data_IF_248663336201
#
_entry.id   IF_248663336201
#
_cell.length_a   1.000
_cell.length_b   1.000
_cell.length_c   1.000
_cell.angle_alpha   90.00
_cell.angle_beta   90.00
_cell.angle_gamma   90.00
#
_symmetry.space_group_name_H-M   'P 1'
#
loop_
_entity.id
_entity.type
_entity.pdbx_description
1 polymer ?
#
# COMPACT_ATOMS: atom_id res chain seq x y z
N UNK A 1 9.75 24.84 -67.18
CA UNK A 1 10.31 24.12 -65.82
C UNK A 1 9.77 24.47 -64.40
N UNK A 2 8.54 23.90 -63.88
CA UNK A 2 7.94 24.69 -62.72
C UNK A 2 8.50 23.19 -61.60
N UNK A 3 9.36 23.59 -60.56
CA UNK A 3 9.82 22.56 -59.42
C UNK A 3 8.84 23.13 -58.64
N UNK A 4 7.99 21.50 -58.18
CA UNK A 4 7.65 21.18 -57.25
C UNK A 4 7.96 20.89 -55.70
N UNK A 5 8.00 21.59 -54.90
CA UNK A 5 8.52 21.31 -53.38
C UNK A 5 7.37 20.55 -52.69
N UNK A 6 7.57 19.46 -52.01
CA UNK A 6 7.09 18.26 -51.74
C UNK A 6 7.24 18.54 -49.99
N UNK A 7 6.52 19.48 -48.93
CA UNK A 7 6.81 19.81 -47.61
C UNK A 7 6.60 18.40 -47.08
N UNK A 8 7.50 17.63 -46.64
CA UNK A 8 7.03 16.30 -45.43
C UNK A 8 6.70 17.24 -44.36
N UNK A 9 5.66 16.82 -44.26
CA UNK A 9 5.01 17.16 -42.53
C UNK A 9 5.53 15.76 -42.04
N UNK A 10 6.67 16.28 -40.76
CA UNK A 10 6.73 15.59 -40.13
C UNK A 10 5.72 15.68 -38.77
N UNK A 11 5.27 14.40 -38.68
CA UNK A 11 3.94 14.05 -37.33
C UNK A 11 4.53 13.96 -35.91
N UNK A 12 4.37 14.51 -35.09
CA UNK A 12 5.34 14.21 -33.47
C UNK A 12 4.42 14.00 -32.95
N UNK A 13 3.86 12.58 -32.96
CA UNK A 13 3.34 11.89 -31.88
C UNK A 13 3.86 11.77 -30.60
N UNK A 14 3.38 12.97 -29.84
CA UNK A 14 3.08 13.27 -28.53
C UNK A 14 3.00 11.75 -27.99
N UNK A 15 3.75 10.73 -27.04
CA UNK A 15 3.51 10.05 -26.42
C UNK A 15 3.38 10.37 -24.87
N UNK A 16 1.92 10.47 -24.84
CA UNK A 16 1.49 10.84 -23.11
C UNK A 16 1.58 9.71 -22.28
N UNK A 17 2.36 10.18 -21.56
CA UNK A 17 2.53 8.94 -20.33
C UNK A 17 1.57 8.56 -19.85
N UNK A 18 0.34 7.25 -19.59
CA UNK A 18 -0.84 6.81 -19.61
C UNK A 18 0.09 6.67 -17.86
N UNK A 19 -0.07 7.87 -17.05
CA UNK A 19 0.39 8.12 -15.65
C UNK A 19 -0.78 7.21 -15.03
N UNK A 20 -0.53 5.60 -14.40
CA UNK A 20 -0.75 5.01 -13.33
C UNK A 20 -2.09 6.08 -12.69
N UNK A 21 -3.13 6.03 -12.65
CA UNK A 21 -3.90 6.95 -11.82
C UNK A 21 -3.82 6.14 -10.59
N UNK A 22 -3.04 5.69 -9.92
CA UNK A 22 -3.47 5.83 -8.72
C UNK A 22 -4.82 6.62 -7.58
N UNK A 23 -5.46 5.65 -7.16
CA UNK A 23 -6.83 6.00 -6.41
C UNK A 23 -6.22 7.78 -5.87
N UNK A 24 -6.51 8.81 -5.66
CA UNK A 24 -5.92 9.94 -4.98
C UNK A 24 -6.91 9.82 -3.70
N UNK A 25 -6.81 9.04 -2.79
CA UNK A 25 -6.89 8.77 -1.59
C UNK A 25 -6.21 8.27 -0.19
N UNK A 26 -6.47 9.33 0.43
CA UNK A 26 -5.62 9.35 1.80
C UNK A 26 -3.76 10.21 1.52
N UNK A 27 -2.68 9.13 2.06
CA UNK A 27 -1.70 10.24 1.75
C UNK A 27 -1.37 10.77 0.40
N UNK A 28 -0.65 12.05 0.39
CA UNK A 28 -0.49 12.38 -1.43
C UNK A 28 0.88 11.41 -1.86
N UNK A 29 0.73 11.05 -3.37
CA UNK A 29 1.88 10.64 -3.98
C UNK A 29 3.15 11.50 -3.60
N UNK A 30 4.05 10.75 -3.62
CA UNK A 30 5.56 11.48 -3.01
C UNK A 30 5.72 11.95 -1.54
N UNK A 31 5.03 12.24 -0.88
CA UNK A 31 4.67 12.33 0.77
C UNK A 31 5.83 11.35 1.25
N UNK A 32 6.39 11.84 2.10
CA UNK A 32 7.11 10.85 3.14
C UNK A 32 6.26 9.80 4.15
N UNK A 33 6.57 8.47 3.90
CA UNK A 33 5.63 7.78 4.76
C UNK A 33 6.04 8.09 6.46
N UNK A 34 4.68 9.18 7.10
CA UNK A 34 4.87 9.67 8.52
C UNK A 34 5.20 8.77 9.69
N UNK A 35 5.76 8.59 10.49
CA UNK A 35 5.98 8.01 12.30
C UNK A 35 4.77 7.90 13.08
N UNK A 36 4.38 7.04 13.07
CA UNK A 36 3.20 6.49 14.02
C UNK A 36 3.09 5.36 14.90
N UNK A 37 2.71 5.68 16.23
CA UNK A 37 2.86 4.77 17.32
C UNK A 37 1.92 3.76 17.31
N UNK A 38 2.18 2.73 16.90
CA UNK A 38 0.94 1.49 17.27
C UNK A 38 1.37 0.55 18.11
N UNK A 39 0.56 -0.74 18.88
CA UNK A 39 1.14 -1.46 19.34
C UNK A 39 0.86 -3.03 18.63
N UNK A 40 2.19 -3.93 18.86
CA UNK A 40 1.75 -5.42 18.58
C UNK A 40 0.70 -5.97 19.10
N UNK A 41 0.73 -7.44 18.80
CA UNK A 41 -0.24 -7.85 19.40
C UNK A 41 -0.49 -8.65 21.02
N UNK A 42 0.93 -8.19 21.39
CA UNK A 42 1.07 -8.12 22.86
C UNK A 42 1.34 -6.77 23.80
N UNK A 43 1.24 -6.23 22.64
CA UNK A 43 0.70 -4.45 23.67
C UNK A 43 2.08 -4.24 23.76
N UNK A 44 3.16 -4.64 23.19
CA UNK A 44 4.20 -3.61 22.75
C UNK A 44 4.45 -2.12 21.89
N UNK A 45 4.80 -1.67 22.16
CA UNK A 45 5.06 -0.33 21.39
C UNK A 45 5.99 -0.42 20.30
N UNK A 46 5.34 -0.38 18.80
CA UNK A 46 6.05 -0.24 18.12
C UNK A 46 5.53 1.19 17.33
N UNK A 47 6.81 2.18 16.44
CA UNK A 47 6.80 2.62 15.51
C UNK A 47 6.85 2.29 14.42
N UNK A 48 5.89 2.79 13.76
CA UNK A 48 5.91 2.30 11.91
C UNK A 48 6.96 3.18 11.31
N UNK A 49 7.39 4.22 11.41
CA UNK A 49 8.62 4.96 11.48
C UNK A 49 10.05 3.93 11.42
N UNK A 50 10.09 3.12 11.71
CA UNK A 50 11.38 1.63 11.95
C UNK A 50 11.05 1.31 10.68
N UNK A 51 10.06 1.12 9.59
CA UNK A 51 9.76 0.53 8.28
C UNK A 51 10.30 1.26 7.50
N UNK A 52 10.38 2.47 7.32
CA UNK A 52 9.93 3.97 6.66
C UNK A 52 11.87 4.22 6.03
N UNK A 53 11.78 4.00 4.71
CA UNK A 53 13.01 4.71 4.35
C UNK A 53 14.47 3.72 4.55
N UNK A 54 14.18 2.20 4.55
CA UNK A 54 14.88 1.47 4.61
C UNK A 54 14.74 0.16 3.31
N UNK A 55 13.79 -0.18 2.56
CA UNK A 55 13.44 -0.72 1.68
C UNK A 55 12.18 -0.63 1.63
N UNK A 56 11.45 -1.05 0.43
CA UNK A 56 9.64 -1.18 0.00
C UNK A 56 9.04 -0.99 1.38
N UNK A 57 7.80 -0.73 1.48
CA UNK A 57 7.25 -0.89 2.25
C UNK A 57 5.17 -1.13 2.16
N UNK A 58 4.76 -2.11 2.31
CA UNK A 58 3.53 -1.84 1.91
C UNK A 58 2.68 -2.12 3.43
N UNK A 59 1.79 -1.00 3.39
CA UNK A 59 0.96 -0.87 4.68
C UNK A 59 -0.46 -1.19 4.48
N UNK A 60 -1.28 -2.29 5.09
CA UNK A 60 -3.10 -2.25 4.74
C UNK A 60 -3.18 -1.72 6.41
N UNK A 61 -4.13 -1.02 6.28
CA UNK A 61 -5.12 -0.52 6.95
C UNK A 61 -6.42 -1.79 7.15
N UNK A 62 -6.52 -2.50 8.00
CA UNK A 62 -7.27 -3.33 7.88
C UNK A 62 -8.50 -3.91 9.69
N UNK A 63 -9.41 -4.51 8.75
CA UNK A 63 -10.53 -5.27 10.42
C UNK A 63 -10.82 -6.26 10.23
N UNK A 64 -10.51 -7.37 11.26
CA UNK A 64 -11.39 -8.93 11.22
C UNK A 64 -12.63 -8.51 10.27
N UNK A 65 -13.48 -7.68 10.74
CA UNK A 65 -14.60 -7.52 10.21
C UNK A 65 -14.87 -6.83 9.21
N UNK A 66 -14.19 -6.58 8.56
CA UNK A 66 -13.72 -6.22 7.17
C UNK A 66 -14.04 -6.99 5.65
N UNK A 67 -15.36 -6.86 5.00
CA UNK A 67 -15.47 -8.18 3.76
C UNK A 67 -14.69 -7.55 2.86
N UNK A 68 -13.90 -6.15 2.24
CA UNK A 68 -12.96 -5.75 1.32
C UNK A 68 -11.76 -5.86 1.81
N UNK A 69 -11.16 -6.33 3.34
CA UNK A 69 -10.00 -6.56 3.38
C UNK A 69 -9.96 -8.72 3.48
N UNK A 70 -11.02 -8.93 3.51
CA UNK A 70 -11.29 -10.36 2.84
C UNK A 70 -11.23 -11.02 1.59
N UNK A 71 -11.68 -9.96 0.91
CA UNK A 71 -11.64 -10.23 -0.51
C UNK A 71 -10.60 -9.95 -1.01
N UNK A 72 -9.52 -8.71 -0.46
CA UNK A 72 -8.08 -8.47 -0.88
C UNK A 72 -7.16 -9.38 -0.29
N UNK A 73 -7.26 -10.23 0.62
CA UNK A 73 -6.12 -10.71 1.29
C UNK A 73 -5.69 -12.00 0.90
N UNK A 74 -6.29 -12.70 -0.48
CA UNK A 74 -5.36 -13.45 -1.35
C UNK A 74 -4.33 -12.87 -2.39
N UNK A 75 -4.66 -11.90 -2.66
CA UNK A 75 -3.85 -10.89 -3.54
C UNK A 75 -3.00 -10.47 -2.70
N UNK A 76 -2.46 -10.41 -1.39
CA UNK A 76 -1.39 -9.73 -0.49
C UNK A 76 -0.72 -10.81 -0.09
N UNK A 77 -1.43 -11.93 0.34
CA UNK A 77 -0.54 -13.47 0.75
C UNK A 77 0.24 -13.10 -0.21
N UNK A 78 -0.59 -13.94 -1.96
CA UNK A 78 0.50 -14.11 -2.99
C UNK A 78 1.53 -12.69 -3.25
N UNK A 79 0.88 -11.67 -3.08
CA UNK A 79 2.20 -10.45 -3.47
C UNK A 79 3.30 -10.91 -2.04
N UNK A 80 3.07 -11.11 -1.26
CA UNK A 80 4.05 -11.58 -0.11
C UNK A 80 4.81 -12.69 -0.60
N UNK A 81 4.29 -13.75 -1.02
CA UNK A 81 5.23 -14.93 -1.21
C UNK A 81 6.00 -14.52 -2.24
N UNK A 82 5.73 -13.80 -3.07
CA UNK A 82 6.92 -13.28 -4.69
C UNK A 82 7.36 -12.02 -4.15
N UNK A 83 7.28 -11.53 -3.51
CA UNK A 83 7.67 -10.13 -3.07
C UNK A 83 8.27 -9.76 -1.82
N UNK A 84 8.32 -10.69 -0.67
CA UNK A 84 8.20 -10.33 0.76
C UNK A 84 9.84 -10.43 1.45
N UNK A 85 10.71 -10.36 0.21
CA UNK A 85 12.12 -10.82 0.61
C UNK A 85 12.55 -9.26 -0.08
N UNK A 86 11.88 -8.77 -0.23
CA UNK A 86 12.16 -7.21 -1.26
C UNK A 86 11.28 -6.26 -0.38
N UNK A 87 10.18 -6.47 -0.30
CA UNK A 87 8.91 -5.17 0.36
C UNK A 87 9.20 -5.89 1.99
N UNK A 88 8.66 -4.97 2.37
CA UNK A 88 8.34 -5.03 4.35
C UNK A 88 6.78 -5.16 3.83
N UNK A 89 6.14 -6.33 4.56
CA UNK A 89 4.70 -5.99 4.60
C UNK A 89 4.45 -6.18 6.17
N UNK A 90 3.17 -5.12 5.87
CA UNK A 90 2.97 -4.66 7.56
C UNK A 90 0.99 -4.86 7.77
N UNK A 91 0.29 -5.24 8.34
CA UNK A 91 -1.45 -5.14 8.57
C UNK A 91 -1.10 -4.14 9.60
N UNK A 92 -1.75 -2.90 9.78
CA UNK A 92 -2.34 -2.76 10.79
C UNK A 92 -4.09 -2.69 11.50
N UNK A 93 -4.24 -3.21 12.26
CA UNK A 93 -5.89 -3.28 12.25
C UNK A 93 -5.93 -2.05 13.17
N UNK A 94 -7.32 -1.77 13.18
CA UNK A 94 -7.57 -0.38 13.06
C UNK A 94 -8.29 -0.32 14.62
N UNK A 95 -8.35 0.39 15.15
CA UNK A 95 -9.32 -0.21 16.69
C UNK A 95 -10.76 0.14 16.96
N UNK A 96 -11.32 0.40 15.79
CA UNK A 96 -12.79 0.46 15.58
C UNK A 96 -13.57 -0.95 16.08
N UNK A 97 -14.28 -1.15 16.71
CA UNK A 97 -14.69 -2.35 16.62
C UNK A 97 -14.03 -3.62 16.71
N UNK A 98 -12.59 -3.48 17.34
CA UNK A 98 -11.64 -4.35 17.06
C UNK A 98 -10.58 -4.45 18.51
N UNK A 99 -10.26 -5.39 18.35
CA UNK A 99 -9.47 -5.76 20.08
C UNK A 99 -8.15 -6.69 19.17
N UNK A 100 -6.87 -6.39 20.09
CA UNK A 100 -5.86 -7.66 19.69
C UNK A 100 -6.27 -8.96 19.91
N UNK A 101 -6.85 -9.26 20.68
CA UNK A 101 -7.67 -10.43 21.11
C UNK A 101 -8.83 -10.84 20.03
N UNK A 102 -9.26 -10.13 19.44
CA UNK A 102 -10.01 -10.86 18.07
C UNK A 102 -9.62 -10.81 16.80
N UNK A 103 -8.10 -9.91 16.53
CA UNK A 103 -7.45 -10.27 15.66
C UNK A 103 -6.59 -11.44 16.16
N UNK A 104 -6.06 -11.86 17.22
CA UNK A 104 -5.02 -12.90 17.51
C UNK A 104 -6.10 -14.81 17.33
N UNK A 105 -7.68 -13.98 17.56
CA UNK A 105 -8.72 -15.35 17.19
C UNK A 105 -8.72 -15.76 15.80
N UNK A 106 -8.76 -14.49 14.98
CA UNK A 106 -9.42 -14.69 13.31
C UNK A 106 -7.74 -14.82 12.91
N UNK A 107 -6.63 -15.08 13.05
CA UNK A 107 -5.18 -15.24 13.00
C UNK A 107 -4.69 -16.50 13.33
N UNK A 108 -5.77 -16.80 14.33
CA UNK A 108 -5.32 -18.39 14.71
C UNK A 108 -6.22 -19.25 13.29
N UNK A 109 -7.32 -18.99 13.16
CA UNK A 109 -7.80 -19.55 12.09
C UNK A 109 -7.13 -19.55 10.39
N UNK A 110 -6.89 -18.04 10.07
CA UNK A 110 -6.43 -17.63 9.03
C UNK A 110 -5.23 -16.89 8.89
N UNK A 111 -3.84 -17.26 9.21
CA UNK A 111 -2.69 -16.49 9.18
C UNK A 111 -2.15 -15.65 8.30
N UNK A 112 -2.08 -14.53 8.56
CA UNK A 112 -1.39 -13.99 7.71
C UNK A 112 0.37 -14.20 7.86
N UNK A 113 1.15 -14.04 6.47
CA UNK A 113 2.93 -14.40 6.77
C UNK A 113 3.61 -13.24 6.59
N UNK A 114 2.87 -11.87 7.32
CA UNK A 114 3.46 -10.97 7.73
C UNK A 114 3.14 -10.36 9.19
N UNK A 115 3.77 -9.16 9.69
CA UNK A 115 3.68 -8.78 11.18
C UNK A 115 1.76 -8.00 11.03
N UNK A 116 1.62 -7.90 12.37
CA UNK A 116 0.08 -7.96 12.57
C UNK A 116 0.42 -6.62 13.69
N UNK A 117 0.05 -5.49 13.24
CA UNK A 117 -0.14 -4.22 14.39
C UNK A 117 -0.87 -4.22 14.53
N UNK A 118 -1.57 -3.12 16.14
CA UNK A 118 -3.26 -2.33 16.53
C UNK A 118 -3.02 -0.98 16.54
N UNK A 119 -3.49 -0.49 15.69
CA UNK A 119 -4.03 0.90 16.11
C UNK A 119 -4.71 1.23 16.92
N UNK A 120 -4.66 1.23 18.44
CA UNK A 120 -5.46 1.53 19.35
C UNK A 120 -6.22 2.69 19.31
N UNK A 121 -5.61 3.90 19.12
CA UNK A 121 -6.10 5.34 18.88
C UNK A 121 -5.96 5.81 17.92
N UNK A 122 -6.14 5.06 16.82
CA UNK A 122 -6.49 5.94 15.46
C UNK A 122 -5.29 6.52 15.40
N UNK A 123 -3.85 6.56 15.14
CA UNK A 123 -2.86 7.32 15.34
C UNK A 123 -1.95 6.66 13.88
N UNK A 124 -2.12 5.81 13.88
CA UNK A 124 -1.49 5.63 12.11
C UNK A 124 -3.06 6.07 11.58
N UNK A 125 -3.86 5.93 11.50
CA UNK A 125 -5.05 5.91 10.73
C UNK A 125 -5.01 7.48 10.19
N UNK A 126 -5.10 8.38 11.24
CA UNK A 126 -4.76 9.73 11.03
C UNK A 126 -3.50 9.99 10.32
N UNK A 127 -1.82 9.49 11.07
CA UNK A 127 -0.50 10.19 10.33
C UNK A 127 -0.76 9.35 8.89
N UNK A 128 -1.46 8.30 8.30
CA UNK A 128 -1.68 7.68 7.10
C UNK A 128 -2.88 8.85 6.23
N UNK A 129 -3.58 9.13 6.58
CA UNK A 129 -4.81 9.47 6.36
C UNK A 129 -5.90 8.60 5.74
N UNK A 130 -5.57 7.59 6.32
CA UNK A 130 -6.45 6.64 5.61
C UNK A 130 -7.89 6.33 6.06
N UNK A 131 -8.63 6.54 4.61
CA UNK A 131 -9.89 6.71 4.49
C UNK A 131 -10.71 6.03 5.13
N UNK A 132 -10.21 4.63 4.93
CA UNK A 132 -11.36 3.26 5.40
C UNK A 132 -10.54 2.61 5.63
N UNK A 133 -11.16 1.30 6.16
CA UNK A 133 -10.33 -0.09 5.77
C UNK A 133 -10.12 -0.60 4.74
N UNK A 134 -9.30 -1.63 3.91
CA UNK A 134 -8.94 -1.65 3.10
C UNK A 134 -7.91 -1.00 2.30
N UNK A 135 -8.01 -0.04 2.94
CA UNK A 135 -6.63 0.37 2.37
C UNK A 135 -5.01 0.57 2.50
N UNK A 136 -4.60 0.63 1.36
CA UNK A 136 -3.29 0.30 1.09
C UNK A 136 -2.39 1.64 0.95
N UNK A 137 -1.25 1.40 1.51
CA UNK A 137 -0.30 2.24 1.27
C UNK A 137 0.88 1.58 1.13
N UNK A 138 1.75 2.10 -0.43
CA UNK A 138 2.97 1.66 -1.14
C UNK A 138 4.10 3.06 -0.74
N UNK A 139 5.02 2.42 -0.09
CA UNK A 139 6.43 3.22 0.04
C UNK A 139 7.44 2.75 -0.46
N UNK A 140 8.44 3.55 -1.64
CA UNK A 140 9.75 3.19 -2.12
C UNK A 140 10.84 2.79 -1.06
N UNK A 141 12.04 2.83 -1.65
CA UNK A 141 13.09 2.54 -0.25
C UNK A 141 13.35 3.72 -0.02
N UNK A 142 13.20 5.07 -0.80
CA UNK A 142 13.47 5.98 0.12
C UNK A 142 12.32 6.43 0.98
N UNK A 143 11.39 5.89 1.61
CA UNK A 143 10.12 6.14 2.13
C UNK A 143 9.23 7.18 2.12
N UNK A 144 9.25 7.19 0.38
CA UNK A 144 7.96 7.98 -0.05
C UNK A 144 6.69 7.07 -0.62
N UNK A 145 5.47 8.11 -0.64
CA UNK A 145 4.22 7.09 -1.07
C UNK A 145 4.62 6.87 -2.71
N UNK A 146 4.65 6.38 -3.23
CA UNK A 146 4.21 5.59 -4.44
C UNK A 146 3.33 4.95 -4.86
N UNK A 147 2.19 4.47 -4.10
CA UNK A 147 0.69 3.77 -4.61
C UNK A 147 -0.28 3.98 -2.86
N UNK A 148 -1.74 4.63 -2.83
CA UNK A 148 -2.22 4.34 -2.24
C UNK A 148 -3.61 4.05 -2.63
N UNK A 149 -4.32 3.47 -2.40
CA UNK A 149 -5.65 2.61 -2.62
C UNK A 149 -6.61 2.03 -1.81
N UNK A 150 -8.14 1.98 -1.97
CA UNK A 150 -8.70 1.39 -1.05
C UNK A 150 -10.12 0.64 -1.82
N UNK A 151 -9.93 -0.61 -1.15
CA UNK A 151 -10.99 -1.35 -1.66
C UNK A 151 -10.71 -3.09 -2.08
N UNK A 152 -11.50 -3.58 -2.49
CA UNK A 152 -10.88 -5.16 -2.76
C UNK A 152 -10.01 -5.21 -4.11
N UNK A 153 -10.65 -4.71 -5.24
CA UNK A 153 -9.87 -4.51 -6.42
C UNK A 153 -8.65 -3.88 -6.70
N UNK A 154 -7.67 -4.04 -6.14
CA UNK A 154 -6.26 -3.51 -6.22
C UNK A 154 -5.51 -4.55 -6.55
N UNK A 155 -4.67 -4.66 -7.82
CA UNK A 155 -3.34 -5.28 -8.49
C UNK A 155 -2.40 -4.91 -7.99
N UNK A 156 -2.08 -5.46 -6.90
CA UNK A 156 -0.88 -5.76 -5.75
C UNK A 156 0.35 -6.10 -6.19
N UNK A 157 0.23 -6.69 -7.19
CA UNK A 157 1.21 -7.33 -7.97
C UNK A 157 1.98 -6.88 -8.67
N UNK A 158 0.88 -5.41 -9.58
CA UNK A 158 0.51 -5.28 -10.93
C UNK A 158 1.70 -3.40 -9.77
N UNK A 159 1.36 -3.09 -9.06
CA UNK A 159 1.88 -1.90 -8.34
C UNK A 159 3.57 -2.20 -7.50
N UNK A 160 3.87 -3.82 -7.28
CA UNK A 160 5.00 -4.08 -6.60
C UNK A 160 5.82 -4.35 -7.93
N UNK A 161 5.47 -4.82 -8.63
CA UNK A 161 5.97 -4.75 -9.99
C UNK A 161 6.70 -3.69 -10.72
N UNK A 162 5.75 -2.90 -10.33
CA UNK A 162 6.32 -1.58 -11.15
C UNK A 162 7.50 -1.04 -9.89
N UNK A 163 6.83 -0.84 -9.44
CA UNK A 163 7.89 -0.64 -7.94
C UNK A 163 9.42 -1.01 -7.95
N UNK A 164 9.22 -2.34 -8.28
CA UNK A 164 10.84 -2.86 -8.16
C UNK A 164 11.38 -2.91 -9.59
N UNK A 165 11.18 -3.05 -11.03
CA UNK A 165 11.44 -2.70 -12.22
C UNK A 165 11.23 -4.64 -12.61
N UNK A 166 10.08 -5.27 -11.96
CA UNK A 166 10.52 -6.65 -12.25
C UNK A 166 9.71 -6.84 -13.85
#
# INVERSE_FOLDING_TARGET
MTTRFLALAAVWTLAIPVGLAGQDVGLPLGTKGPAALVVDLDGKSVDLGQYVGKQPVLLEFWATWCPLCKALEPSLKAAHAKYGGKVTFVAVGVGVNETPASIKRHLAADPLPFPVLYDANGAAVRAYLAPTTSYIVVLDGAGKVVYTGAGAEQDIAAVLQRLLGD
#
